data_IF_193339042445
#
_entry.id   IF_193339042445
#
_cell.length_a   1.000
_cell.length_b   1.000
_cell.length_c   1.000
_cell.angle_alpha   90.00
_cell.angle_beta   90.00
_cell.angle_gamma   90.00
#
_symmetry.space_group_name_H-M   'P 1'
#
loop_
_entity.id
_entity.type
_entity.pdbx_description
1 polymer ?
#
# COMPACT_ATOMS: atom_id res chain seq x y z
N UNK A 1 -13.70 78.29 -35.38
CA UNK A 1 -14.78 79.01 -34.59
C UNK A 1 -15.32 77.74 -34.04
N UNK A 2 -15.22 77.22 -32.89
CA UNK A 2 -16.82 76.04 -32.21
C UNK A 2 -16.73 75.07 -33.11
N UNK A 3 -16.19 73.93 -32.10
CA UNK A 3 -16.82 73.31 -31.24
C UNK A 3 -17.46 71.87 -31.44
N UNK A 4 -17.16 71.09 -30.76
CA UNK A 4 -17.31 69.43 -29.89
C UNK A 4 -18.98 68.63 -31.03
N UNK A 5 -18.49 67.54 -31.19
CA UNK A 5 -19.63 66.36 -31.28
C UNK A 5 -19.74 65.81 -29.90
N UNK A 6 -21.14 64.77 -30.04
CA UNK A 6 -21.76 63.47 -29.19
C UNK A 6 -22.79 64.39 -28.21
N UNK A 7 -23.57 63.55 -27.98
CA UNK A 7 -24.05 62.20 -27.80
C UNK A 7 -24.36 61.17 -27.94
N UNK A 8 -23.76 59.99 -28.06
CA UNK A 8 -25.05 58.38 -28.45
C UNK A 8 -25.33 58.24 -27.08
N UNK A 9 -26.73 58.12 -26.58
CA UNK A 9 -26.67 56.75 -25.51
C UNK A 9 -27.40 54.99 -26.07
N UNK A 10 -26.89 54.67 -25.69
CA UNK A 10 -27.51 53.15 -25.30
C UNK A 10 -28.16 52.79 -25.69
N UNK A 11 -28.08 51.33 -26.06
CA UNK A 11 -28.78 50.18 -26.03
C UNK A 11 -28.19 48.57 -25.51
N UNK A 12 -27.84 48.35 -24.60
CA UNK A 12 -27.76 46.84 -24.63
C UNK A 12 -28.14 45.88 -25.22
N UNK A 13 -27.90 44.67 -25.33
CA UNK A 13 -28.27 43.40 -25.75
C UNK A 13 -26.82 42.17 -25.77
N UNK A 14 -26.54 41.64 -24.66
CA UNK A 14 -25.98 40.57 -24.42
C UNK A 14 -26.26 39.36 -25.60
N UNK A 15 -25.37 38.40 -26.25
CA UNK A 15 -26.13 37.04 -26.15
C UNK A 15 -24.67 36.84 -27.11
N UNK A 16 -24.03 35.31 -27.11
CA UNK A 16 -22.98 34.24 -27.70
C UNK A 16 -21.78 34.41 -27.76
N UNK A 17 -21.28 33.68 -26.57
CA UNK A 17 -19.59 33.07 -26.98
C UNK A 17 -19.61 31.76 -25.39
N UNK A 18 -20.54 30.56 -25.68
CA UNK A 18 -20.77 29.60 -25.28
C UNK A 18 -21.04 28.59 -25.84
N UNK A 19 -19.90 27.65 -26.47
CA UNK A 19 -20.28 26.72 -27.34
C UNK A 19 -19.73 25.76 -27.59
N UNK A 20 -17.92 26.17 -27.80
CA UNK A 20 -17.42 25.43 -28.30
C UNK A 20 -16.13 24.78 -27.16
N UNK A 21 -15.97 25.13 -25.97
CA UNK A 21 -15.92 24.52 -25.01
C UNK A 21 -16.26 22.85 -24.68
N UNK A 22 -17.19 22.49 -24.58
CA UNK A 22 -18.17 21.95 -24.26
C UNK A 22 -17.87 20.67 -25.31
N UNK A 23 -17.99 20.66 -26.57
CA UNK A 23 -18.20 19.76 -27.43
C UNK A 23 -16.54 19.07 -27.89
N UNK A 24 -15.62 19.75 -27.68
CA UNK A 24 -13.72 19.20 -27.54
C UNK A 24 -14.13 18.36 -26.03
N UNK A 25 -14.11 18.96 -25.20
CA UNK A 25 -14.30 18.10 -23.92
C UNK A 25 -15.28 16.81 -24.02
N UNK A 26 -16.34 17.02 -24.31
CA UNK A 26 -17.03 15.55 -24.13
C UNK A 26 -16.55 14.40 -25.82
N UNK A 27 -16.02 14.90 -26.73
CA UNK A 27 -15.75 14.25 -27.84
C UNK A 27 -14.28 13.71 -27.12
N UNK A 28 -13.36 14.29 -26.55
CA UNK A 28 -12.04 14.14 -25.75
C UNK A 28 -12.17 12.93 -24.45
N UNK A 29 -13.28 12.81 -24.19
CA UNK A 29 -14.18 11.91 -22.69
C UNK A 29 -14.26 10.83 -23.64
N UNK A 30 -15.26 10.88 -24.38
CA UNK A 30 -15.80 9.66 -25.10
C UNK A 30 -14.68 9.32 -25.86
N UNK A 31 -13.79 9.36 -26.51
CA UNK A 31 -12.39 8.69 -27.10
C UNK A 31 -11.85 8.30 -26.18
N UNK A 32 -11.55 8.97 -24.79
CA UNK A 32 -10.68 8.11 -24.23
C UNK A 32 -11.32 6.59 -22.98
N UNK A 33 -12.70 7.36 -23.07
CA UNK A 33 -13.90 6.03 -22.39
C UNK A 33 -13.23 4.75 -23.70
N UNK A 34 -13.70 5.11 -24.69
CA UNK A 34 -13.36 4.01 -26.05
C UNK A 34 -12.03 3.15 -26.07
N UNK A 35 -11.27 4.46 -25.70
CA UNK A 35 -9.75 3.31 -25.64
C UNK A 35 -9.78 2.91 -24.06
N UNK A 36 -10.17 3.24 -23.10
CA UNK A 36 -10.39 2.30 -21.58
C UNK A 36 -10.61 0.89 -21.95
N UNK A 37 -12.13 1.15 -22.56
CA UNK A 37 -12.81 -0.51 -22.42
C UNK A 37 -12.27 -1.01 -23.85
N UNK A 38 -11.83 -0.49 -24.70
CA UNK A 38 -10.68 -1.42 -25.45
C UNK A 38 -9.22 -2.23 -24.64
N UNK A 39 -8.99 -1.10 -24.15
CA UNK A 39 -7.81 -1.68 -23.11
C UNK A 39 -8.44 -3.55 -22.43
N UNK A 40 -9.23 -2.60 -21.39
CA UNK A 40 -10.45 -3.53 -20.77
C UNK A 40 -10.45 -4.87 -21.42
N UNK A 41 -10.92 -4.74 -22.96
CA UNK A 41 -11.28 -5.88 -23.72
C UNK A 41 -10.18 -6.51 -23.83
N UNK A 42 -9.10 -6.21 -24.06
CA UNK A 42 -8.04 -6.81 -24.36
C UNK A 42 -7.49 -7.29 -23.17
N UNK A 43 -7.20 -6.83 -21.94
CA UNK A 43 -6.89 -7.81 -20.71
C UNK A 43 -7.84 -9.42 -20.54
N UNK A 44 -8.73 -8.83 -21.29
CA UNK A 44 -10.07 -9.77 -20.61
C UNK A 44 -10.16 -10.96 -21.56
N UNK A 45 -9.41 -10.74 -22.86
CA UNK A 45 -9.58 -11.70 -23.81
C UNK A 45 -7.98 -12.51 -23.33
N UNK A 46 -6.93 -11.97 -23.05
CA UNK A 46 -5.73 -12.29 -22.72
C UNK A 46 -6.00 -13.43 -21.18
N UNK A 47 -6.78 -13.15 -20.46
CA UNK A 47 -7.36 -13.77 -18.81
C UNK A 47 -8.29 -14.87 -19.61
N UNK A 48 -9.37 -14.77 -20.48
CA UNK A 48 -9.75 -16.06 -20.85
C UNK A 48 -8.65 -17.21 -21.33
N UNK A 49 -7.66 -16.98 -21.88
CA UNK A 49 -7.00 -18.01 -21.86
C UNK A 49 -6.01 -19.02 -20.90
N UNK A 50 -6.05 -17.67 -19.85
CA UNK A 50 -5.22 -18.35 -18.34
C UNK A 50 -5.73 -19.43 -17.80
N UNK A 51 -5.51 -20.32 -17.11
CA UNK A 51 -5.77 -21.02 -16.06
C UNK A 51 -5.39 -21.06 -14.75
N UNK A 52 -6.29 -20.98 -14.38
CA UNK A 52 -6.57 -20.66 -12.73
C UNK A 52 -6.75 -21.70 -12.21
N UNK A 53 -6.52 -23.07 -12.36
CA UNK A 53 -6.80 -24.38 -11.89
C UNK A 53 -5.65 -24.10 -10.72
N UNK A 54 -6.13 -24.83 -9.29
CA UNK A 54 -5.39 -24.92 -8.10
C UNK A 54 -5.33 -26.34 -7.81
N UNK A 55 -4.26 -27.20 -7.87
CA UNK A 55 -3.81 -28.57 -7.37
C UNK A 55 -3.86 -28.74 -6.01
N UNK A 56 -5.12 -29.25 -5.16
CA UNK A 56 -5.27 -29.64 -4.02
C UNK A 56 -5.73 -28.81 -2.91
N UNK A 57 -6.20 -28.74 -1.92
CA UNK A 57 -6.79 -27.80 -0.74
C UNK A 57 -5.62 -27.20 0.11
N UNK A 58 -4.23 -27.09 0.44
CA UNK A 58 -3.45 -26.59 0.81
C UNK A 58 -3.91 -24.62 1.14
N UNK A 59 -3.54 -24.37 2.49
CA UNK A 59 -4.05 -23.18 2.64
C UNK A 59 -2.63 -22.21 1.72
N UNK A 60 -2.98 -20.92 1.54
CA UNK A 60 -1.83 -19.96 1.10
C UNK A 60 -0.52 -20.22 1.99
N UNK A 61 -0.84 -19.59 3.53
CA UNK A 61 0.13 -20.22 4.74
C UNK A 61 1.20 -21.79 4.10
N UNK A 62 0.24 -22.61 3.82
CA UNK A 62 1.28 -23.73 4.01
C UNK A 62 1.72 -24.06 2.58
N UNK A 63 0.98 -23.40 1.38
CA UNK A 63 1.67 -23.33 0.21
C UNK A 63 3.42 -21.99 0.45
N UNK A 64 2.86 -21.08 0.69
CA UNK A 64 3.54 -19.82 1.13
C UNK A 64 5.22 -20.87 2.02
N UNK A 65 4.67 -21.41 3.12
CA UNK A 65 6.06 -22.33 3.66
C UNK A 65 6.43 -23.21 3.35
N UNK A 66 6.39 -24.02 2.29
CA UNK A 66 7.11 -25.23 1.43
C UNK A 66 7.76 -24.88 1.08
N UNK A 67 7.82 -23.13 0.31
CA UNK A 67 9.10 -22.41 -0.68
C UNK A 67 9.56 -21.59 0.57
N UNK A 68 9.62 -21.78 1.75
CA UNK A 68 10.42 -21.07 2.82
C UNK A 68 10.19 -19.22 2.71
N UNK A 69 8.56 -18.95 2.19
CA UNK A 69 8.42 -17.90 2.10
C UNK A 69 7.02 -17.61 3.27
N UNK A 70 6.52 -16.49 3.23
CA UNK A 70 5.64 -16.10 4.66
C UNK A 70 4.90 -15.71 3.86
N UNK A 71 3.22 -16.04 3.70
CA UNK A 71 2.20 -15.34 3.26
C UNK A 71 1.30 -14.98 4.98
N UNK A 72 0.82 -13.90 4.07
CA UNK A 72 -0.28 -12.91 5.35
C UNK A 72 -0.87 -12.10 5.10
N UNK A 73 -2.13 -10.88 5.47
CA UNK A 73 -2.72 -10.52 5.22
C UNK A 73 -2.57 -9.45 6.67
N UNK A 74 -3.14 -8.38 5.87
CA UNK A 74 -3.88 -6.90 7.36
C UNK A 74 -5.15 -7.43 7.81
N UNK A 75 -5.55 -7.02 9.01
CA UNK A 75 -6.91 -6.68 9.54
C UNK A 75 -6.93 -5.99 10.54
N UNK A 76 -7.90 -5.55 11.41
CA UNK A 76 -8.49 -5.14 12.47
C UNK A 76 -8.90 -5.75 13.34
N UNK A 77 -8.37 -5.48 14.84
CA UNK A 77 -9.38 -6.00 15.86
C UNK A 77 -11.11 -5.66 15.64
N UNK A 78 -11.28 -4.91 15.10
CA UNK A 78 -12.64 -4.40 15.09
C UNK A 78 -13.55 -5.32 14.04
N UNK A 79 -12.80 -6.33 13.01
CA UNK A 79 -13.29 -7.55 12.49
C UNK A 79 -13.13 -8.45 12.68
N UNK A 80 -12.38 -8.60 13.03
CA UNK A 80 -11.61 -10.40 13.90
C UNK A 80 -12.26 -10.45 14.98
N UNK A 81 -12.62 -9.90 15.91
CA UNK A 81 -13.07 -9.88 17.10
C UNK A 81 -14.18 -10.09 17.54
N UNK A 82 -15.19 -9.59 15.96
CA UNK A 82 -16.53 -10.10 15.74
C UNK A 82 -17.18 -11.18 14.82
N UNK A 83 -15.84 -11.26 14.27
CA UNK A 83 -16.43 -11.75 12.49
C UNK A 83 -15.56 -13.23 12.68
N UNK A 84 -16.30 -14.15 13.45
CA UNK A 84 -14.94 -15.58 13.87
C UNK A 84 -14.93 -16.36 12.15
N UNK A 85 -16.36 -16.24 11.48
CA UNK A 85 -15.94 -16.80 10.62
C UNK A 85 -14.76 -16.33 9.82
N UNK A 86 -14.31 -14.79 9.07
CA UNK A 86 -13.18 -14.41 9.14
C UNK A 86 -12.08 -14.37 9.97
N UNK A 87 -12.08 -14.60 11.39
CA UNK A 87 -11.00 -14.96 12.17
C UNK A 87 -10.26 -16.38 11.78
N UNK A 88 -11.38 -17.54 11.62
CA UNK A 88 -10.98 -18.66 11.20
C UNK A 88 -10.35 -18.86 10.54
N UNK A 89 -10.85 -17.91 9.01
CA UNK A 89 -10.68 -17.99 7.88
C UNK A 89 -8.40 -17.42 7.62
N UNK A 90 -8.77 -16.82 8.84
CA UNK A 90 -7.34 -15.32 8.92
C UNK A 90 -6.02 -16.95 9.40
N UNK A 91 -7.11 -17.41 10.50
CA UNK A 91 -6.33 -18.83 11.23
C UNK A 91 -5.82 -19.71 10.19
N UNK A 92 -6.69 -19.83 9.22
CA UNK A 92 -6.16 -21.09 8.62
C UNK A 92 -4.91 -20.74 6.94
N UNK A 93 -5.10 -19.24 6.72
CA UNK A 93 -4.92 -18.93 5.52
C UNK A 93 -3.56 -18.57 5.33
N UNK A 94 -3.03 -17.51 6.92
CA UNK A 94 -2.52 -16.63 6.85
C UNK A 94 -0.74 -17.17 7.73
N UNK A 95 -0.06 -17.11 7.48
CA UNK A 95 1.63 -17.23 8.58
C UNK A 95 1.60 -15.92 9.28
N UNK A 96 1.23 -14.74 8.72
CA UNK A 96 1.59 -13.82 9.52
C UNK A 96 0.32 -12.29 9.37
N UNK A 97 0.22 -11.81 10.13
CA UNK A 97 -1.26 -10.69 10.36
C UNK A 97 -0.05 -9.55 10.48
N UNK A 98 -0.88 -8.14 9.99
CA UNK A 98 -0.25 -7.13 9.82
C UNK A 98 -1.77 -6.47 10.44
N UNK A 99 -2.02 -5.97 11.59
CA UNK A 99 -2.64 -4.56 11.79
C UNK A 99 -3.32 -3.32 11.31
N UNK A 100 -3.74 -3.30 10.23
CA UNK A 100 -3.85 -2.38 9.66
C UNK A 100 -4.08 -0.48 10.19
N UNK A 101 -4.98 -0.43 11.03
CA UNK A 101 -4.67 0.51 11.60
C UNK A 101 -4.56 0.14 13.54
N UNK A 102 -4.68 -0.66 13.65
CA UNK A 102 -4.36 -0.63 15.64
C UNK A 102 -3.23 -0.68 16.38
N UNK A 103 -2.12 -0.38 15.32
CA UNK A 103 -0.96 0.24 15.57
C UNK A 103 -0.46 1.24 15.23
N UNK A 104 -0.95 2.31 14.11
CA UNK A 104 -0.83 3.24 13.93
C UNK A 104 -1.33 4.64 15.45
N UNK A 105 -0.69 5.70 15.46
CA UNK A 105 -0.73 6.46 16.32
C UNK A 105 -1.75 7.15 16.60
N UNK A 106 -2.79 7.48 15.66
CA UNK A 106 -4.16 7.63 15.96
C UNK A 106 -4.58 6.96 17.03
N UNK A 107 -5.05 5.49 17.06
CA UNK A 107 -5.06 4.50 17.68
C UNK A 107 -4.20 4.46 19.26
N UNK A 108 -2.88 3.86 18.61
CA UNK A 108 -2.35 3.99 19.94
C UNK A 108 -2.07 4.69 20.97
N UNK A 109 -2.09 6.27 20.38
CA UNK A 109 -2.11 7.37 21.11
C UNK A 109 -3.02 8.62 21.24
N UNK A 110 -4.30 8.44 22.09
CA UNK A 110 -5.43 8.93 22.26
C UNK A 110 -4.92 10.66 22.83
N UNK A 111 -3.99 10.85 23.90
CA UNK A 111 -3.61 12.05 23.96
C UNK A 111 -1.83 12.03 23.95
N UNK A 112 -1.23 13.28 24.33
CA UNK A 112 0.14 13.64 24.22
C UNK A 112 0.56 12.08 24.75
N UNK A 113 0.12 12.27 26.36
CA UNK A 113 1.04 11.42 27.57
C UNK A 113 0.51 9.95 27.95
N UNK A 114 -0.34 9.84 27.18
CA UNK A 114 -1.06 7.92 27.23
C UNK A 114 -0.79 7.88 25.91
N UNK A 115 -1.08 5.93 25.95
CA UNK A 115 -1.02 5.27 25.24
C UNK A 115 -2.55 4.01 25.40
N UNK A 116 -3.00 3.45 24.29
CA UNK A 116 -4.07 2.45 24.28
C UNK A 116 -3.51 1.51 23.67
N UNK A 117 -2.96 0.56 24.10
CA UNK A 117 -2.70 -1.16 23.51
C UNK A 117 -3.89 -1.90 23.56
N UNK A 118 -5.18 -1.75 23.72
CA UNK A 118 -6.68 -2.48 23.84
C UNK A 118 -6.46 -3.20 22.47
N UNK A 119 -6.49 -2.80 21.19
CA UNK A 119 -6.95 -3.31 20.33
C UNK A 119 -5.64 -4.10 20.00
N UNK A 120 -4.31 -3.60 19.74
CA UNK A 120 -2.88 -3.83 19.24
C UNK A 120 -2.87 -5.22 20.14
N UNK A 121 -2.65 -5.28 21.42
CA UNK A 121 -2.61 -6.51 22.06
C UNK A 121 -3.40 -7.15 21.81
N UNK A 122 -4.61 -7.30 21.38
CA UNK A 122 -5.65 -8.60 21.40
C UNK A 122 -5.44 -9.19 19.56
N UNK A 123 -4.66 -8.69 19.09
CA UNK A 123 -4.17 -8.95 17.50
C UNK A 123 -2.40 -9.61 17.97
N UNK A 124 -1.88 -9.10 19.00
CA UNK A 124 -0.95 -9.86 19.10
C UNK A 124 -0.96 -11.37 19.79
N UNK A 125 -2.24 -11.34 20.57
CA UNK A 125 -2.84 -12.63 21.09
C UNK A 125 -3.54 -13.63 20.26
N UNK A 126 -3.87 -12.70 19.40
CA UNK A 126 -4.75 -13.57 18.37
C UNK A 126 -3.33 -14.22 17.25
N UNK A 127 -2.72 -13.16 17.11
CA UNK A 127 -1.43 -13.73 16.28
C UNK A 127 -0.94 -15.03 17.05
N UNK A 128 -0.33 -15.02 18.24
CA UNK A 128 0.14 -15.92 19.14
C UNK A 128 -0.96 -17.54 19.34
N UNK A 129 -1.67 -17.32 19.72
CA UNK A 129 -2.55 -18.39 19.34
C UNK A 129 -2.72 -19.06 18.39
N UNK A 130 -3.01 -18.53 17.18
CA UNK A 130 -3.31 -19.18 15.78
C UNK A 130 -1.54 -19.53 15.26
N UNK A 131 -0.69 -19.22 15.90
CA UNK A 131 0.71 -19.20 14.96
C UNK A 131 1.05 -18.66 14.23
N UNK A 132 0.92 -17.41 14.39
CA UNK A 132 0.71 -16.33 13.01
C UNK A 132 2.21 -15.81 13.56
N UNK A 133 3.23 -15.16 12.74
CA UNK A 133 4.18 -14.20 13.26
C UNK A 133 3.06 -12.38 12.93
N UNK A 134 4.00 -12.11 13.50
CA UNK A 134 3.00 -10.25 13.65
C UNK A 134 4.19 -9.40 13.26
N UNK A 135 3.79 -8.50 12.24
CA UNK A 135 4.12 -7.42 11.76
C UNK A 135 3.62 -6.21 12.24
N UNK A 136 4.15 -5.41 12.43
CA UNK A 136 3.75 -4.11 13.49
C UNK A 136 3.98 -2.55 12.06
N UNK A 137 2.84 -2.10 11.74
CA UNK A 137 2.84 -1.41 11.14
C UNK A 137 1.94 0.13 11.99
N UNK A 138 2.44 0.93 11.98
CA UNK A 138 3.81 1.38 12.02
C UNK A 138 3.96 2.55 12.64
N UNK A 139 5.72 2.56 12.89
CA UNK A 139 5.96 3.75 14.18
C UNK A 139 6.36 5.12 13.53
N UNK A 140 6.48 5.29 11.95
CA UNK A 140 6.49 6.37 12.12
C UNK A 140 5.90 6.86 10.62
N UNK A 141 4.58 7.80 10.25
CA UNK A 141 3.76 7.68 9.00
C UNK A 141 3.45 9.76 9.27
N UNK A 142 3.69 10.15 8.31
CA UNK A 142 2.90 11.36 8.14
C UNK A 142 1.80 11.23 8.16
N UNK A 143 0.40 10.15 8.22
CA UNK A 143 -0.66 9.87 8.03
C UNK A 143 -0.99 9.44 9.49
N UNK A 144 -2.14 9.57 9.48
CA UNK A 144 -2.77 8.14 11.14
C UNK A 144 -2.27 8.99 11.92
N UNK A 145 -1.99 10.66 12.30
CA UNK A 145 -1.35 11.61 13.51
C UNK A 145 -2.97 11.56 13.81
N UNK A 146 -2.69 11.84 15.28
CA UNK A 146 -3.92 12.24 16.30
C UNK A 146 -4.13 13.38 16.23
N UNK A 147 -5.43 14.15 16.44
CA UNK A 147 -5.62 15.55 16.07
C UNK A 147 -4.59 16.23 17.24
N UNK A 148 -4.87 16.29 18.55
CA UNK A 148 -3.78 16.74 19.20
C UNK A 148 -2.02 17.06 18.66
N UNK A 149 -1.94 15.94 17.72
CA UNK A 149 -0.21 15.81 17.43
C UNK A 149 -0.34 17.65 16.65
N UNK A 150 -1.30 18.21 15.87
CA UNK A 150 -1.31 19.40 14.70
C UNK A 150 -0.79 20.61 15.84
N UNK A 151 -1.18 20.39 17.13
CA UNK A 151 -1.32 21.88 18.22
C UNK A 151 -0.38 21.67 19.37
N UNK A 152 0.68 20.32 19.62
CA UNK A 152 1.32 19.79 20.41
C UNK A 152 2.68 19.54 20.24
N UNK A 153 2.94 19.27 18.48
CA UNK A 153 4.53 18.85 18.00
C UNK A 153 4.88 20.39 17.32
N UNK A 154 6.16 20.46 17.87
CA UNK A 154 6.96 21.33 17.13
C UNK A 154 8.53 21.31 17.03
N UNK A 155 9.37 22.35 17.04
CA UNK A 155 10.91 21.64 16.59
C UNK A 155 11.31 21.14 17.79
N UNK A 156 10.66 21.99 19.05
CA UNK A 156 11.59 22.06 20.23
C UNK A 156 11.50 20.48 20.44
N UNK A 157 9.96 20.24 20.53
CA UNK A 157 9.63 18.45 21.52
C UNK A 157 9.34 17.81 20.18
N UNK A 158 9.67 17.68 18.97
CA UNK A 158 9.11 16.93 18.40
C UNK A 158 10.46 15.32 18.47
N UNK A 159 11.32 15.57 18.37
CA UNK A 159 12.87 14.49 18.80
C UNK A 159 11.87 13.68 20.17
N UNK A 160 11.97 14.19 21.36
CA UNK A 160 11.39 13.44 22.47
C UNK A 160 10.01 12.85 22.26
N UNK A 161 9.17 13.60 21.54
CA UNK A 161 7.73 12.54 21.44
C UNK A 161 8.47 11.32 20.59
N UNK A 162 8.66 11.45 19.67
CA UNK A 162 8.98 10.93 18.41
C UNK A 162 9.81 8.98 19.08
N UNK A 163 11.15 9.61 19.83
CA UNK A 163 11.81 8.63 20.72
C UNK A 163 11.21 7.85 21.48
N UNK A 164 10.22 9.20 22.58
CA UNK A 164 9.15 7.93 23.55
C UNK A 164 8.12 7.06 22.86
N UNK A 165 7.60 7.45 21.35
CA UNK A 165 6.53 6.91 20.96
C UNK A 165 7.33 5.51 20.23
N UNK A 166 8.11 5.62 19.83
CA UNK A 166 9.03 4.04 19.41
C UNK A 166 9.56 3.12 20.56
N UNK A 167 10.14 3.87 21.52
CA UNK A 167 10.97 2.88 22.49
C UNK A 167 9.53 2.58 23.12
N UNK A 168 8.15 2.96 23.59
CA UNK A 168 7.36 2.69 24.29
C UNK A 168 6.64 1.65 23.26
N UNK A 169 6.18 1.79 22.04
CA UNK A 169 5.17 1.17 20.98
C UNK A 169 6.80 -0.23 20.79
N UNK A 170 7.72 -0.75 20.28
CA UNK A 170 8.42 -1.51 19.97
C UNK A 170 9.14 -2.36 20.97
N UNK A 171 9.29 -1.04 22.42
CA UNK A 171 9.57 -2.03 23.40
C UNK A 171 8.29 -2.90 24.16
N UNK A 172 7.00 -2.42 24.10
CA UNK A 172 5.97 -3.29 24.75
C UNK A 172 6.24 -4.89 23.86
N UNK A 173 6.16 -4.59 22.30
CA UNK A 173 6.11 -5.93 21.28
C UNK A 173 7.51 -6.34 21.37
N UNK A 174 9.09 -6.13 22.02
CA UNK A 174 10.22 -6.71 21.63
C UNK A 174 10.12 -8.21 21.52
N UNK A 175 10.79 -8.88 20.08
CA UNK A 175 10.54 -9.93 20.17
C UNK A 175 9.33 -10.69 20.25
N UNK A 176 7.86 -10.58 20.22
CA UNK A 176 7.27 -10.92 19.35
C UNK A 176 6.85 -10.06 18.10
N UNK A 177 7.71 -9.28 17.15
CA UNK A 177 7.48 -8.82 15.99
C UNK A 177 8.35 -9.35 15.41
N UNK A 178 8.49 -10.03 14.10
CA UNK A 178 8.57 -10.47 12.68
C UNK A 178 9.41 -9.07 12.28
N UNK A 179 8.69 -8.61 12.31
CA UNK A 179 9.33 -7.40 11.32
C UNK A 179 8.67 -5.86 11.51
N UNK A 180 9.42 -4.40 11.85
CA UNK A 180 8.63 -3.32 12.00
C UNK A 180 8.47 -2.33 10.65
N UNK A 181 7.62 -1.79 10.31
CA UNK A 181 7.62 -0.66 9.77
C UNK A 181 7.96 0.29 10.40
N UNK A 182 9.47 0.70 10.38
CA UNK A 182 10.59 1.97 11.17
C UNK A 182 9.68 3.45 10.32
N UNK A 183 9.72 3.31 9.49
CA UNK A 183 8.98 4.34 8.59
C UNK A 183 8.09 4.18 7.40
N UNK A 184 7.29 4.45 7.00
CA UNK A 184 6.25 4.40 5.74
C UNK A 184 6.19 5.83 5.29
N UNK A 185 6.42 5.52 3.72
CA UNK A 185 6.22 6.50 2.90
C UNK A 185 6.95 8.04 2.75
N UNK A 186 8.27 7.52 3.23
CA UNK A 186 8.60 8.78 3.50
C UNK A 186 9.31 9.61 2.08
N UNK A 187 9.18 8.80 0.70
CA UNK A 187 9.64 9.39 -0.47
C UNK A 187 8.31 9.96 -1.68
N UNK A 188 8.62 10.63 -2.10
CA UNK A 188 7.79 11.57 -3.13
C UNK A 188 8.22 12.31 -3.68
N UNK A 189 8.79 12.42 -4.57
CA UNK A 189 9.54 13.41 -5.64
C UNK A 189 8.62 14.40 -6.41
N UNK A 190 6.99 14.19 -6.51
CA UNK A 190 6.55 15.50 -6.57
C UNK A 190 6.27 16.54 -5.81
N UNK A 191 6.88 16.19 -4.56
CA UNK A 191 7.47 17.41 -3.80
C UNK A 191 8.50 18.16 -3.90
N UNK A 192 9.42 18.28 -4.91
CA UNK A 192 10.55 18.44 -5.35
C UNK A 192 11.47 19.03 -4.38
N UNK A 193 11.93 18.47 -3.60
CA UNK A 193 12.96 18.10 -2.52
C UNK A 193 13.82 17.68 -3.75
N UNK A 194 15.00 18.11 -3.61
CA UNK A 194 16.25 17.84 -4.07
C UNK A 194 16.73 16.29 -3.72
N UNK A 195 16.61 15.88 -2.03
CA UNK A 195 16.55 14.16 -1.61
C UNK A 195 15.32 13.67 -1.93
N UNK A 196 14.45 14.08 -2.91
CA UNK A 196 13.35 12.77 -2.72
C UNK A 196 11.70 12.70 -1.84
N UNK A 197 12.68 13.36 -0.47
CA UNK A 197 11.94 13.13 0.47
C UNK A 197 10.60 13.75 0.86
N UNK A 198 9.18 13.30 0.95
CA UNK A 198 8.08 13.65 1.52
C UNK A 198 8.24 15.03 2.15
N UNK A 199 7.28 16.07 1.74
CA UNK A 199 7.21 16.92 2.82
C UNK A 199 6.27 16.64 4.00
N UNK A 200 6.87 15.99 4.91
CA UNK A 200 5.82 15.64 6.41
C UNK A 200 6.30 16.28 7.48
N UNK A 201 5.44 16.76 8.09
CA UNK A 201 5.75 17.32 10.05
C UNK A 201 7.20 17.07 10.59
N UNK A 202 7.45 15.73 10.25
CA UNK A 202 8.59 14.70 11.01
C UNK A 202 9.65 15.56 10.48
N UNK A 203 9.75 15.64 8.90
CA UNK A 203 11.12 15.97 8.50
C UNK A 203 11.06 17.51 8.50
N UNK A 204 9.71 18.41 8.60
CA UNK A 204 9.96 19.99 8.93
C UNK A 204 10.56 20.13 10.30
N UNK A 205 10.39 19.59 11.13
CA UNK A 205 11.05 19.33 12.75
C UNK A 205 12.00 19.09 12.42
N UNK A 206 12.48 17.78 12.45
CA UNK A 206 13.50 17.30 12.52
C UNK A 206 14.61 17.02 11.64
N UNK A 207 14.68 17.76 10.49
CA UNK A 207 15.06 17.68 8.67
C UNK A 207 15.25 15.70 8.66
N UNK A 208 16.08 15.47 7.50
CA UNK A 208 16.22 14.07 6.81
C UNK A 208 17.04 13.01 7.74
N UNK A 209 17.57 13.64 8.81
CA UNK A 209 17.99 12.48 9.62
C UNK A 209 16.95 11.77 10.85
N UNK A 210 16.00 12.38 11.01
CA UNK A 210 14.80 11.65 11.65
C UNK A 210 14.41 10.17 11.12
N UNK A 211 14.74 9.71 10.13
CA UNK A 211 14.49 8.39 9.58
C UNK A 211 15.80 7.65 9.94
N UNK A 212 16.78 8.07 9.98
CA UNK A 212 18.05 7.12 10.76
C UNK A 212 18.17 6.80 12.36
N UNK A 213 17.54 8.49 12.72
CA UNK A 213 17.04 8.38 14.23
C UNK A 213 16.14 6.68 14.85
N UNK A 214 14.71 7.25 14.01
CA UNK A 214 14.24 6.18 13.94
C UNK A 214 14.39 4.85 13.71
N UNK A 215 15.27 4.32 13.11
CA UNK A 215 16.17 3.40 13.14
C UNK A 215 16.56 2.42 13.66
N UNK A 216 17.55 3.35 14.65
CA UNK A 216 17.99 3.07 15.43
C UNK A 216 17.40 3.44 16.86
N UNK A 217 16.24 4.03 16.95
CA UNK A 217 15.30 4.22 18.32
C UNK A 217 14.58 2.60 18.13
N UNK A 218 14.49 2.00 17.12
CA UNK A 218 13.61 0.58 16.86
C UNK A 218 14.26 -0.48 17.13
N UNK A 219 15.78 -0.48 17.01
CA UNK A 219 16.70 -1.36 16.98
C UNK A 219 17.01 -1.35 18.03
N UNK A 220 16.97 -0.42 19.24
CA UNK A 220 16.89 0.23 20.59
C UNK A 220 16.12 -1.10 21.40
N UNK A 221 14.80 -0.78 21.16
CA UNK A 221 13.72 -0.93 21.67
C UNK A 221 13.23 -2.75 21.25
N UNK A 222 13.90 -3.26 20.32
CA UNK A 222 13.48 -4.73 19.64
C UNK A 222 14.43 -4.48 18.89
N UNK A 223 15.67 -5.47 19.27
CA UNK A 223 16.43 -6.06 18.38
C UNK A 223 16.65 -7.04 17.97
N UNK A 224 15.20 -7.81 17.67
CA UNK A 224 15.01 -8.98 17.44
C UNK A 224 14.53 -9.09 15.84
N UNK A 225 13.36 -7.81 15.78
CA UNK A 225 12.71 -7.44 14.47
C UNK A 225 13.60 -7.19 14.03
N UNK A 226 13.03 -7.37 12.35
CA UNK A 226 13.61 -7.10 11.49
C UNK A 226 12.99 -5.47 11.16
N UNK A 227 13.75 -4.40 10.95
CA UNK A 227 13.78 -3.22 10.60
C UNK A 227 13.11 -2.76 8.82
N UNK A 228 12.08 -2.13 8.95
CA UNK A 228 11.60 -1.49 7.01
C UNK A 228 11.58 -0.68 7.13
N UNK A 229 11.82 -0.14 5.94
CA UNK A 229 11.18 0.71 5.28
C UNK A 229 9.96 0.61 4.35
N UNK A 230 8.94 1.30 4.38
CA UNK A 230 7.88 0.69 3.67
C UNK A 230 7.06 1.97 2.36
N UNK A 231 7.22 1.54 1.41
CA UNK A 231 6.72 2.49 0.46
C UNK A 231 5.69 1.87 -0.55
N UNK A 232 4.81 2.79 -0.95
CA UNK A 232 3.87 2.44 -2.84
C UNK A 232 4.44 3.23 -3.81
N UNK A 233 3.97 2.68 -4.86
CA UNK A 233 3.79 3.09 -6.07
C UNK A 233 5.10 3.27 -7.02
N UNK A 234 5.64 2.13 -6.82
CA UNK A 234 7.08 1.54 -7.41
C UNK A 234 6.53 0.34 -8.13
N UNK A 235 5.73 -0.13 -8.93
CA UNK A 235 4.94 -1.13 -9.17
C UNK A 235 4.93 -0.95 -10.79
N UNK A 236 4.95 0.09 -11.62
CA UNK A 236 4.71 0.43 -12.66
C UNK A 236 5.96 1.05 -13.33
N UNK A 237 6.14 0.72 -15.34
CA UNK A 237 6.43 1.51 -15.99
C UNK A 237 5.97 2.48 -16.18
N UNK A 238 5.71 3.36 -15.26
CA UNK A 238 5.33 5.27 -15.52
C UNK A 238 6.95 5.93 -14.87
N UNK A 239 6.74 7.18 -15.81
CA UNK A 239 7.97 8.69 -15.22
C UNK A 239 8.04 8.65 -13.32
N UNK A 240 6.24 8.22 -12.86
CA UNK A 240 6.17 8.76 -11.56
C UNK A 240 6.67 7.71 -10.51
N UNK A 241 6.71 6.39 -11.11
CA UNK A 241 7.10 5.24 -10.14
C UNK A 241 8.95 5.19 -10.17
N UNK A 242 8.93 4.83 -11.95
CA UNK A 242 10.76 5.21 -12.18
C UNK A 242 11.19 6.48 -11.11
N UNK A 243 10.99 7.69 -10.98
CA UNK A 243 11.77 8.61 -10.21
C UNK A 243 11.02 8.53 -9.12
N UNK A 244 10.41 7.51 -8.41
CA UNK A 244 10.33 6.90 -6.99
C UNK A 244 11.16 5.38 -6.86
N UNK A 245 11.49 4.86 -7.71
CA UNK A 245 12.34 3.73 -7.52
C UNK A 245 13.54 4.32 -7.36
N UNK A 246 14.03 5.39 -8.16
CA UNK A 246 15.51 6.19 -8.28
C UNK A 246 15.69 6.97 -6.62
N UNK A 247 14.78 7.64 -6.48
CA UNK A 247 14.65 8.53 -4.74
C UNK A 247 14.62 7.17 -3.80
N UNK A 248 14.14 5.81 -4.07
CA UNK A 248 13.98 5.08 -2.70
C UNK A 248 15.27 4.46 -2.94
N UNK A 249 16.20 4.39 -3.89
CA UNK A 249 17.69 3.50 -4.14
C UNK A 249 18.55 4.25 -3.41
N UNK A 250 18.33 5.72 -3.49
CA UNK A 250 19.21 6.78 -2.82
C UNK A 250 19.07 7.12 -1.45
N UNK A 251 17.91 6.48 -1.03
CA UNK A 251 17.54 6.92 0.38
C UNK A 251 18.34 5.42 1.08
N UNK A 252 18.11 4.17 0.54
CA UNK A 252 18.16 2.58 0.62
C UNK A 252 19.91 3.08 0.55
N UNK A 253 20.77 3.47 0.17
CA UNK A 253 21.65 3.60 -0.35
C UNK A 253 22.57 4.45 0.82
N UNK A 254 21.78 5.45 1.11
CA UNK A 254 22.35 6.84 1.95
C UNK A 254 22.45 6.09 3.56
N UNK A 255 20.86 5.25 3.90
CA UNK A 255 20.75 4.43 5.33
C UNK A 255 21.66 3.84 5.57
N UNK A 256 22.14 2.61 4.37
CA UNK A 256 23.30 2.14 4.06
C UNK A 256 24.85 1.75 4.65
N UNK A 257 25.08 3.50 3.60
CA UNK A 257 25.93 3.91 4.05
C UNK A 257 26.88 4.58 5.55
N UNK A 258 25.40 5.18 6.31
CA UNK A 258 25.37 5.73 7.38
C UNK A 258 25.31 4.40 8.82
N UNK A 259 25.29 3.29 8.18
CA UNK A 259 25.20 2.03 9.30
C UNK A 259 23.88 1.89 10.13
N UNK A 260 22.64 2.45 9.33
CA UNK A 260 21.65 2.89 9.89
C UNK A 260 21.50 1.17 9.93
N UNK A 261 20.58 0.38 10.97
CA UNK A 261 19.96 -0.46 11.07
C UNK A 261 18.66 -0.77 10.59
N UNK A 262 18.97 -1.16 9.05
CA UNK A 262 18.02 -1.24 8.32
C UNK A 262 18.04 -2.66 7.61
N UNK A 263 16.93 -3.55 7.72
CA UNK A 263 17.22 -4.73 7.49
C UNK A 263 16.52 -5.75 6.16
N UNK A 264 15.25 -4.94 6.19
CA UNK A 264 14.39 -5.23 4.81
C UNK A 264 13.45 -3.23 4.04
N UNK A 265 13.35 -3.78 2.85
CA UNK A 265 12.48 -2.95 1.99
C UNK A 265 11.13 -3.71 1.78
N UNK A 266 9.88 -2.69 2.24
CA UNK A 266 8.61 -3.21 2.45
C UNK A 266 8.07 -2.29 0.69
N UNK A 267 7.53 -3.50 -0.22
CA UNK A 267 6.86 -2.87 -1.24
C UNK A 267 5.24 -2.94 -0.75
N UNK A 268 4.47 -2.00 -0.71
CA UNK A 268 3.19 -1.99 -0.83
C UNK A 268 2.58 -2.87 -1.53
N UNK A 269 2.37 -2.37 -2.94
CA UNK A 269 2.16 -3.21 -4.01
C UNK A 269 0.81 -3.03 -4.36
N UNK A 270 0.22 -1.67 -4.16
CA UNK A 270 -1.17 -1.33 -4.42
C UNK A 270 -1.69 -1.15 -6.15
N UNK A 271 -1.88 -2.29 -6.57
CA UNK A 271 -1.41 -2.42 -7.84
C UNK A 271 -3.22 -1.86 -8.59
N UNK A 272 -3.40 -1.75 -10.05
CA UNK A 272 -4.50 -1.40 -10.21
C UNK A 272 -4.73 -2.24 -11.68
N UNK A 273 -6.17 -2.90 -12.08
CA UNK A 273 -6.75 -3.57 -12.65
C UNK A 273 -6.65 -3.08 -14.33
N UNK A 274 -6.56 -1.75 -14.17
CA UNK A 274 -6.79 -1.23 -15.65
C UNK A 274 -5.31 -0.95 -15.90
N UNK A 275 -4.38 -0.64 -15.25
CA UNK A 275 -2.97 -0.67 -15.45
C UNK A 275 -2.18 -1.52 -16.31
N UNK A 276 -1.71 -0.90 -17.85
CA UNK A 276 -1.06 -1.68 -18.89
C UNK A 276 0.34 -1.48 -18.84
N UNK A 277 0.78 -0.80 -17.99
CA UNK A 277 2.49 -0.41 -18.37
C UNK A 277 2.86 -1.25 -16.96
N UNK A 278 2.62 -2.99 -16.68
CA UNK A 278 3.28 -3.04 -15.81
C UNK A 278 5.08 -4.07 -17.08
N UNK A 279 6.17 -3.91 -16.14
CA UNK A 279 7.12 -4.17 -17.27
C UNK A 279 8.01 -5.04 -16.03
N UNK A 280 8.13 -6.38 -16.40
CA UNK A 280 8.47 -7.34 -15.10
C UNK A 280 9.84 -7.19 -15.19
N UNK A 281 10.46 -7.28 -16.05
CA UNK A 281 12.24 -6.83 -16.65
C UNK A 281 12.95 -5.75 -15.42
N UNK A 282 11.58 -4.41 -16.07
CA UNK A 282 12.49 -3.54 -14.64
C UNK A 282 11.92 -3.46 -13.66
N UNK A 283 10.69 -4.61 -12.95
CA UNK A 283 10.64 -4.61 -11.40
C UNK A 283 11.55 -5.50 -10.91
N UNK A 284 12.01 -6.43 -11.97
CA UNK A 284 13.15 -7.28 -10.86
C UNK A 284 14.51 -6.42 -11.34
N UNK A 285 15.21 -5.78 -11.86
CA UNK A 285 16.22 -5.14 -12.40
C UNK A 285 16.27 -4.01 -10.79
N UNK A 286 14.78 -3.52 -10.39
CA UNK A 286 15.08 -2.52 -9.08
C UNK A 286 14.67 -3.46 -8.16
N UNK A 287 14.47 -4.87 -8.03
CA UNK A 287 14.44 -5.40 -6.43
C UNK A 287 15.60 -6.09 -6.59
N UNK A 288 16.86 -6.58 -7.84
CA UNK A 288 18.13 -6.99 -7.79
C UNK A 288 18.76 -5.79 -6.93
N UNK A 289 18.54 -4.33 -7.63
CA UNK A 289 19.41 -3.56 -6.82
C UNK A 289 19.10 -3.22 -5.24
N UNK A 290 17.95 -3.12 -4.53
CA UNK A 290 17.89 -3.68 -3.39
C UNK A 290 18.21 -4.42 -2.47
N UNK A 291 18.31 -5.49 -2.86
CA UNK A 291 18.70 -6.90 -2.79
C UNK A 291 20.32 -6.67 -2.73
N UNK A 292 21.03 -6.14 -3.86
CA UNK A 292 22.42 -6.25 -3.54
C UNK A 292 23.17 -5.14 -2.59
N UNK A 293 22.41 -4.31 -1.90
CA UNK A 293 22.12 -3.82 -0.66
C UNK A 293 22.34 -4.36 1.15
N UNK A 294 22.55 -5.87 0.12
CA UNK A 294 21.80 -7.18 1.59
C UNK A 294 20.96 -6.76 1.92
N UNK A 295 19.68 -6.26 1.55
CA UNK A 295 17.88 -6.09 2.28
C UNK A 295 17.29 -7.38 1.81
N UNK A 296 16.74 -7.25 2.47
CA UNK A 296 15.05 -8.65 2.45
C UNK A 296 14.50 -7.32 1.62
N UNK A 297 13.28 -8.12 1.15
CA UNK A 297 12.51 -7.60 0.25
C UNK A 297 10.77 -8.44 1.04
N UNK A 298 9.89 -7.47 1.56
CA UNK A 298 8.45 -7.77 1.56
C UNK A 298 8.05 -7.30 0.72
N UNK A 299 6.65 -7.92 -0.01
CA UNK A 299 5.70 -7.31 -0.49
C UNK A 299 4.24 -7.20 0.51
N UNK A 300 4.11 -5.90 0.75
CA UNK A 300 3.38 -5.73 2.45
C UNK A 300 1.97 -5.48 2.14
N UNK A 301 1.34 -4.82 1.03
CA UNK A 301 0.26 -4.61 1.32
C UNK A 301 -0.80 -5.20 -0.10
N UNK A 302 -0.33 -5.73 -0.52
CA UNK A 302 -0.81 -6.46 -2.28
C UNK A 302 -2.39 -6.28 -2.26
N UNK A 303 -2.75 -5.30 -3.34
CA UNK A 303 -4.24 -5.34 -3.59
C UNK A 303 -4.21 -4.89 -5.11
N UNK A 304 -5.25 -4.92 -5.55
CA UNK A 304 -5.63 -4.92 -7.26
C UNK A 304 -7.13 -3.81 -7.18
N UNK A 305 -6.98 -2.76 -7.79
CA UNK A 305 -8.08 -1.72 -7.51
C UNK A 305 -9.40 -2.17 -8.86
N UNK A 306 -10.47 -2.35 -8.98
CA UNK A 306 -11.18 -2.43 -10.17
C UNK A 306 -11.84 -1.44 -10.43
N UNK A 307 -11.99 -0.27 -9.75
CA UNK A 307 -12.84 1.15 -10.33
C UNK A 307 -13.14 1.10 -11.94
N UNK A 308 -11.92 1.19 -12.09
CA UNK A 308 -12.03 0.83 -13.91
C UNK A 308 -11.95 -0.04 -14.88
N UNK A 309 -12.75 -0.94 -13.86
CA UNK A 309 -13.00 -2.37 -14.91
C UNK A 309 -14.07 -2.22 -14.88
N UNK A 310 -14.36 -3.16 -16.12
CA UNK A 310 -15.95 -3.49 -16.61
C UNK A 310 -17.17 -3.84 -15.37
N UNK A 311 -17.91 -3.24 -15.51
CA UNK A 311 -19.26 -4.42 -14.19
C UNK A 311 -19.20 -5.38 -13.42
N UNK A 312 -19.41 -6.49 -15.31
CA UNK A 312 -19.30 -7.62 -14.65
C UNK A 312 -18.21 -8.52 -13.90
N UNK A 313 -18.89 -8.89 -12.98
CA UNK A 313 -17.75 -9.55 -12.04
C UNK A 313 -17.28 -10.95 -12.42
N UNK A 314 -17.36 -11.50 -13.15
CA UNK A 314 -16.69 -12.91 -14.33
C UNK A 314 -15.37 -11.96 -14.89
N UNK A 315 -15.48 -11.00 -15.34
CA UNK A 315 -14.37 -10.53 -15.94
C UNK A 315 -13.63 -9.43 -14.94
N UNK A 316 -13.85 -8.89 -14.32
CA UNK A 316 -13.36 -8.71 -13.10
C UNK A 316 -12.37 -9.64 -12.61
N UNK A 317 -12.71 -10.52 -12.03
CA UNK A 317 -12.02 -11.33 -11.00
C UNK A 317 -11.04 -12.28 -11.66
N UNK A 318 -11.17 -12.13 -13.65
CA UNK A 318 -9.79 -12.57 -14.11
C UNK A 318 -9.10 -11.57 -14.85
N UNK A 319 -9.54 -10.27 -14.77
CA UNK A 319 -8.42 -9.17 -15.08
C UNK A 319 -7.45 -9.25 -13.72
N UNK A 320 -8.07 -9.27 -12.37
CA UNK A 320 -7.66 -9.16 -11.49
C UNK A 320 -6.69 -10.52 -10.69
N UNK A 321 -7.38 -11.48 -10.97
CA UNK A 321 -6.48 -12.92 -11.04
C UNK A 321 -4.70 -12.83 -12.13
N UNK A 322 -5.21 -12.34 -13.18
CA UNK A 322 -4.14 -12.16 -14.04
C UNK A 322 -2.95 -11.02 -13.54
N UNK A 323 -3.78 -9.79 -12.67
CA UNK A 323 -2.73 -8.90 -12.50
C UNK A 323 -1.71 -9.63 -11.25
N UNK A 324 -2.67 -10.61 -10.43
CA UNK A 324 -1.97 -11.26 -9.38
C UNK A 324 -0.70 -11.28 -9.35
N UNK A 325 -1.38 -12.61 -10.66
CA UNK A 325 -0.64 -14.16 -10.87
C UNK A 325 0.97 -13.66 -11.77
N UNK A 326 0.70 -12.39 -12.83
CA UNK A 326 2.07 -11.52 -13.22
C UNK A 326 2.81 -11.24 -12.37
N UNK A 327 2.29 -10.22 -11.36
CA UNK A 327 3.21 -9.16 -10.21
C UNK A 327 3.96 -10.41 -9.67
N UNK A 328 3.32 -11.35 -8.93
CA UNK A 328 4.07 -12.97 -8.36
C UNK A 328 4.67 -13.14 -8.72
N UNK A 329 4.56 -13.82 -10.31
CA UNK A 329 5.74 -14.16 -10.98
C UNK A 329 7.17 -13.72 -11.14
N UNK A 330 6.32 -11.90 -11.20
CA UNK A 330 7.51 -11.30 -11.70
C UNK A 330 9.07 -11.04 -10.04
N UNK A 331 7.99 -10.64 -9.29
CA UNK A 331 8.89 -10.46 -7.57
C UNK A 331 9.42 -11.90 -7.14
N UNK A 332 8.53 -12.88 -7.07
CA UNK A 332 9.35 -14.13 -6.43
C UNK A 332 10.44 -14.66 -7.01
N UNK A 333 10.49 -13.96 -8.33
CA UNK A 333 12.30 -14.98 -9.40
C UNK A 333 13.32 -14.18 -8.37
N UNK A 334 13.00 -13.18 -7.22
CA UNK A 334 13.60 -12.85 -6.70
C UNK A 334 13.75 -13.38 -5.50
N UNK A 335 15.22 -13.84 -4.78
CA UNK A 335 15.01 -14.46 -3.63
C UNK A 335 15.55 -13.72 -2.54
N UNK A 336 15.58 -12.71 -2.51
CA UNK A 336 15.66 -11.48 -1.46
C UNK A 336 13.99 -11.84 -1.01
N UNK A 337 12.91 -12.01 -2.07
CA UNK A 337 12.11 -11.62 -1.34
C UNK A 337 11.64 -13.39 -0.64
N UNK A 338 11.04 -12.43 0.57
CA UNK A 338 10.79 -13.55 1.78
C UNK A 338 9.44 -13.67 2.46
N UNK A 339 8.47 -12.62 2.04
CA UNK A 339 6.82 -12.78 2.51
C UNK A 339 6.00 -12.10 0.86
N UNK A 340 4.46 -12.54 0.84
CA UNK A 340 3.29 -11.83 0.70
C UNK A 340 2.59 -11.58 1.25
N UNK A 341 2.32 -10.46 1.27
CA UNK A 341 1.35 -9.63 2.37
C UNK A 341 -0.09 -9.31 1.52
N UNK A 342 -1.56 -9.52 1.76
CA UNK A 342 -2.10 -8.88 0.96
C UNK A 342 -3.31 -7.67 1.57
N UNK A 343 -3.34 -6.79 1.50
CA UNK A 343 -4.21 -5.50 2.49
C UNK A 343 -5.08 -5.64 2.66
N UNK A 344 -5.77 -7.02 2.93
CA UNK A 344 -6.98 -7.40 3.64
C UNK A 344 -6.67 -9.22 2.87
N UNK A 345 -7.63 -9.88 3.26
CA UNK A 345 -7.85 -11.51 2.91
C UNK A 345 -9.46 -11.60 1.93
N UNK A 346 -10.64 -10.24 2.61
CA UNK A 346 -11.20 -10.62 1.74
C UNK A 346 -12.29 -9.18 1.52
N UNK A 347 -13.04 -8.98 0.23
CA UNK A 347 -13.24 -8.13 0.10
C UNK A 347 -14.81 -7.95 0.98
N UNK A 348 -15.50 -8.57 1.89
CA UNK A 348 -15.99 -7.59 2.92
C UNK A 348 -15.33 -6.41 3.88
N UNK A 349 -14.16 -6.68 3.75
CA UNK A 349 -13.71 -5.23 4.69
C UNK A 349 -12.25 -4.64 4.22
N UNK A 350 -12.23 -4.71 2.66
CA UNK A 350 -11.33 -4.25 2.24
C UNK A 350 -11.56 -2.15 2.30
N UNK A 351 -10.62 -1.81 2.98
CA UNK A 351 -10.42 -0.24 2.25
C UNK A 351 -10.64 0.12 1.01
N UNK A 352 -10.64 -0.33 0.10
CA UNK A 352 -10.86 0.25 -1.13
C UNK A 352 -12.59 0.68 -1.18
N UNK A 353 -13.25 -0.15 -0.60
CA UNK A 353 -14.84 -0.38 -0.75
C UNK A 353 -15.31 1.19 -0.20
N UNK A 354 -14.30 2.02 0.70
CA UNK A 354 -14.48 3.47 1.35
C UNK A 354 -13.64 4.36 0.40
N UNK A 355 -12.45 4.26 -0.21
CA UNK A 355 -11.37 4.92 -0.54
C UNK A 355 -10.74 4.81 -1.91
N UNK A 356 -11.84 3.68 -2.42
CA UNK A 356 -11.82 3.46 -3.96
C UNK A 356 -13.22 3.13 -4.35
N UNK A 357 -14.42 3.68 -3.89
CA UNK A 357 -15.26 2.91 -4.67
C UNK A 357 -15.81 2.75 -6.08
N UNK A 358 -16.39 2.29 -6.14
CA UNK A 358 -16.83 1.86 -7.81
C UNK A 358 -17.80 2.83 -8.22
N UNK A 359 -17.73 3.55 -8.97
CA UNK A 359 -18.90 4.63 -9.78
C UNK A 359 -20.16 4.08 -10.08
N UNK A 360 -20.23 3.00 -10.62
CA UNK A 360 -21.43 2.19 -10.74
C UNK A 360 -22.07 1.31 -9.64
N UNK A 361 -21.22 1.34 -8.28
CA UNK A 361 -22.05 0.95 -7.06
C UNK A 361 -21.98 -0.64 -7.03
N UNK A 362 -21.54 -1.15 -7.87
CA UNK A 362 -21.10 -2.87 -8.19
C UNK A 362 -19.95 -2.73 -6.44
N UNK A 363 -20.62 -3.61 -6.39
CA UNK A 363 -19.31 -4.73 -5.04
C UNK A 363 -18.13 -4.16 -5.84
N UNK A 364 -16.90 -3.87 -4.82
CA UNK A 364 -15.46 -3.97 -4.93
C UNK A 364 -14.83 -4.86 -4.50
N UNK A 365 -14.05 -5.81 -5.52
CA UNK A 365 -13.66 -7.12 -5.91
C UNK A 365 -11.73 -7.90 -5.71
N UNK A 366 -11.26 -6.35 -5.07
CA UNK A 366 -10.03 -6.81 -4.98
C UNK A 366 -9.21 -7.47 -4.36
N UNK A 367 -9.76 -8.40 -3.08
CA UNK A 367 -9.17 -8.94 -2.38
C UNK A 367 -9.24 -11.05 -3.08
N UNK A 368 -8.17 -11.82 -2.50
CA UNK A 368 -8.48 -13.08 -2.99
C UNK A 368 -9.87 -14.18 -2.43
N UNK A 369 -10.53 -13.54 -1.36
CA UNK A 369 -11.93 -13.83 -0.78
C UNK A 369 -12.51 -13.08 -1.22
N UNK A 370 -14.35 -13.84 -2.07
CA UNK A 370 -15.06 -12.75 -1.85
C UNK A 370 -15.81 -12.51 -0.28
N UNK A 371 -16.77 -11.52 -0.58
CA UNK A 371 -17.65 -10.71 0.64
C UNK A 371 -18.26 -12.32 1.48
N UNK A 372 -18.38 -13.23 0.69
CA UNK A 372 -19.05 -14.75 1.60
C UNK A 372 -17.93 -15.70 2.23
N UNK A 373 -17.04 -15.11 1.92
CA UNK A 373 -15.32 -15.60 2.24
C UNK A 373 -15.33 -16.74 1.22
N UNK A 374 -15.25 -16.95 -0.08
CA UNK A 374 -15.17 -18.18 -1.02
C UNK A 374 -13.86 -17.48 -1.66
N UNK A 375 -13.12 -18.33 -1.74
CA UNK A 375 -11.73 -18.26 -2.87
C UNK A 375 -12.09 -17.61 -4.26
N UNK A 376 -11.92 -16.61 -4.72
CA UNK A 376 -11.62 -16.22 -6.26
C UNK A 376 -10.26 -16.53 -7.00
N UNK A 377 -10.72 -15.84 -8.24
CA UNK A 377 -9.60 -16.39 -9.00
C UNK A 377 -8.05 -15.65 -8.68
N UNK A 378 -8.09 -14.94 -8.08
CA UNK A 378 -7.42 -14.00 -7.12
C UNK A 378 -6.47 -14.91 -6.09
N UNK A 379 -7.44 -15.29 -5.28
CA UNK A 379 -6.39 -16.58 -4.22
C UNK A 379 -5.71 -17.61 -5.42
N UNK A 380 -6.69 -18.20 -6.11
CA UNK A 380 -6.34 -19.09 -7.26
C UNK A 380 -4.49 -18.64 -7.92
N UNK A 381 -4.53 -17.92 -7.98
CA UNK A 381 -3.56 -16.83 -8.57
C UNK A 381 -1.94 -16.41 -7.65
N UNK A 382 -2.83 -16.41 -6.69
CA UNK A 382 -1.80 -16.45 -5.44
C UNK A 382 -1.00 -18.16 -5.11
N UNK A 383 -2.09 -18.29 -4.83
CA UNK A 383 -1.89 -20.08 -4.47
C UNK A 383 -0.97 -20.94 -5.93
N UNK A 384 -1.18 -20.34 -7.07
CA UNK A 384 -0.43 -20.92 -7.99
C UNK A 384 0.84 -20.47 -8.01
N UNK A 385 1.59 -19.65 -7.57
CA UNK A 385 2.77 -18.36 -7.61
C UNK A 385 3.73 -18.54 -6.65
N UNK A 386 2.68 -19.40 -5.34
CA UNK A 386 3.59 -19.97 -4.46
C UNK A 386 3.76 -20.98 -4.93
N UNK A 387 2.77 -21.87 -5.07
CA UNK A 387 3.29 -22.89 -6.28
C UNK A 387 4.31 -23.33 -7.09
N UNK A 388 5.02 -22.31 -7.33
CA UNK A 388 5.99 -22.09 -9.40
C UNK A 388 7.02 -22.38 -8.62
N UNK A 389 7.74 -21.48 -7.80
CA UNK A 389 8.99 -21.43 -7.04
C UNK A 389 9.74 -22.29 -6.31
#
# INVERSE_FOLDING_TARGET
MKFMPKPKKLMKRRIFLLGIGSLATTAAIAKADKFSALKNYQKWQDSKERDFTVVGNRSLRDRAAARNLIYGAASDYRYLSVDAKLAAVFAQECGIIVPENDMKWTTLRPTPDSFNFVQSDWLAEFAQEHKMLLRGHTLVWHEALPTWFKNTVNRQNALPILLKHIETVAGRYAGKIHSWDVVNEVVLPKDGRSDGLRNTPWLQFLGPDYIDIAFRAAAKADPRALLVYNDYGLDYDTYENEAKRVAVLKLLERLKSKGTPIHAFGMQAHLAGEETRFNPKKLKDFLQDVASLGLKILITEMDVTDQKLPVDADIRDRIIAGVYEDYLSAVLEEPAVIAVLTWGLSDRYTWLSEFKPRNDKAAVRSMPLDVNLKRKLAWNAIARALDSF
#
